data_IF_927027649429
#
_entry.id   IF_927027649429
#
_cell.length_a   1.000
_cell.length_b   1.000
_cell.length_c   1.000
_cell.angle_alpha   90.00
_cell.angle_beta   90.00
_cell.angle_gamma   90.00
#
_symmetry.space_group_name_H-M   'P 1'
#
loop_
_entity.id
_entity.type
_entity.pdbx_description
1 polymer ?
#
# COMPACT_ATOMS: atom_id res chain seq x y z
N UNK A 1 19.01 11.38 -9.59
CA UNK A 1 17.72 11.77 -9.43
C UNK A 1 16.67 11.52 -10.31
N UNK A 2 15.62 10.73 -10.38
CA UNK A 2 14.89 10.34 -11.04
C UNK A 2 13.66 11.44 -11.39
N UNK A 3 13.66 11.82 -12.71
CA UNK A 3 12.43 13.22 -13.15
C UNK A 3 11.46 12.61 -13.11
N UNK A 4 10.21 12.72 -12.15
CA UNK A 4 8.95 12.87 -12.53
C UNK A 4 8.42 13.33 -13.96
N UNK A 5 7.80 12.55 -14.47
CA UNK A 5 7.34 12.35 -15.59
C UNK A 5 6.02 13.51 -15.24
N UNK A 6 5.97 14.64 -16.06
CA UNK A 6 5.00 15.65 -16.70
C UNK A 6 3.36 15.09 -16.47
N UNK A 7 2.61 14.88 -15.92
CA UNK A 7 1.26 14.46 -16.09
C UNK A 7 1.00 13.45 -15.35
N UNK A 8 1.57 12.72 -14.70
CA UNK A 8 1.46 11.39 -13.99
C UNK A 8 1.22 11.76 -12.45
N UNK A 9 0.09 11.67 -11.53
CA UNK A 9 -0.32 11.73 -10.78
C UNK A 9 -1.14 10.34 -10.01
N UNK A 10 -0.92 10.46 -8.47
CA UNK A 10 -1.42 9.42 -7.68
C UNK A 10 -2.10 9.80 -6.94
N UNK A 11 -3.40 9.23 -6.85
CA UNK A 11 -4.22 9.79 -5.89
C UNK A 11 -4.94 8.85 -5.06
N UNK A 12 -4.95 8.93 -3.43
CA UNK A 12 -4.86 8.06 -2.51
C UNK A 12 -6.68 8.38 -2.12
N UNK A 13 -7.51 7.94 -2.38
CA UNK A 13 -8.54 8.25 -1.91
C UNK A 13 -9.35 7.19 -0.59
N UNK A 14 -9.53 7.72 0.89
CA UNK A 14 -9.86 7.56 1.58
C UNK A 14 -11.43 7.48 1.96
N UNK A 15 -12.59 6.86 2.33
CA UNK A 15 -14.07 6.69 2.49
C UNK A 15 -14.18 7.62 3.75
N UNK A 16 -14.89 8.87 3.54
CA UNK A 16 -15.00 9.07 4.93
C UNK A 16 -15.90 8.00 6.07
N UNK A 17 -15.27 7.79 7.58
CA UNK A 17 -15.86 7.01 8.24
C UNK A 17 -15.24 5.63 7.90
N UNK A 18 -13.74 5.52 7.38
CA UNK A 18 -13.56 4.10 7.20
C UNK A 18 -12.41 3.95 8.26
N UNK A 19 -12.09 4.99 8.87
CA UNK A 19 -10.65 5.35 9.93
C UNK A 19 -10.97 4.00 10.65
N UNK A 20 -12.06 4.47 11.59
CA UNK A 20 -12.35 2.98 12.54
C UNK A 20 -12.33 1.08 11.99
N UNK A 21 -12.43 1.19 10.73
CA UNK A 21 -12.60 -0.15 9.60
C UNK A 21 -11.03 -0.36 9.57
N UNK A 22 -10.68 0.84 9.32
CA UNK A 22 -8.78 0.50 9.40
C UNK A 22 -7.77 0.78 10.14
N UNK A 23 -8.19 1.08 11.31
CA UNK A 23 -7.79 0.62 12.61
C UNK A 23 -7.67 -0.51 13.15
N UNK A 24 -9.21 -1.33 13.47
CA UNK A 24 -9.26 -2.29 13.12
C UNK A 24 -8.67 -3.72 12.16
N UNK A 25 -8.49 -3.30 11.21
CA UNK A 25 -7.73 -4.19 10.19
C UNK A 25 -6.10 -3.83 10.52
N UNK A 26 -5.87 -2.91 10.90
CA UNK A 26 -4.33 -2.92 11.21
C UNK A 26 -3.85 -3.64 12.66
N UNK A 27 -5.29 -3.70 13.42
CA UNK A 27 -5.18 -4.44 15.07
C UNK A 27 -5.02 -6.04 14.59
N UNK A 28 -5.58 -6.27 13.89
CA UNK A 28 -5.80 -7.72 12.92
C UNK A 28 -4.88 -7.97 12.55
N UNK A 29 -4.25 -7.09 11.65
CA UNK A 29 -3.35 -7.78 10.69
C UNK A 29 -1.92 -8.12 12.03
N UNK A 30 -2.12 -7.06 12.69
CA UNK A 30 -0.87 -7.44 13.93
C UNK A 30 -0.73 -7.99 14.94
N UNK A 31 -2.39 -8.77 15.05
CA UNK A 31 -2.58 -10.20 15.68
C UNK A 31 -2.15 -11.55 15.16
N UNK A 32 -2.91 -11.35 13.58
CA UNK A 32 -2.86 -12.64 13.01
C UNK A 32 -1.29 -13.01 12.32
N UNK A 33 -0.49 -12.06 11.58
CA UNK A 33 0.27 -12.60 10.86
C UNK A 33 1.88 -12.80 11.58
N UNK A 34 1.98 -12.84 13.18
CA UNK A 34 3.16 -12.91 13.55
C UNK A 34 2.93 -14.33 14.00
N UNK A 35 1.76 -15.05 14.27
CA UNK A 35 1.83 -16.55 14.63
C UNK A 35 2.04 -17.14 13.28
N UNK A 36 1.25 -17.09 12.02
CA UNK A 36 0.60 -17.60 11.33
C UNK A 36 1.34 -17.92 10.18
N UNK A 37 2.84 -17.41 9.35
CA UNK A 37 2.78 -16.82 8.27
C UNK A 37 3.98 -16.99 8.05
N UNK A 38 4.95 -17.85 8.02
CA UNK A 38 6.13 -17.72 7.10
C UNK A 38 5.67 -18.14 5.39
N UNK A 39 6.13 -17.00 4.96
CA UNK A 39 6.17 -17.21 3.17
C UNK A 39 6.86 -18.62 2.86
N UNK A 40 6.59 -18.87 2.27
CA UNK A 40 6.38 -20.54 2.22
C UNK A 40 7.67 -21.32 1.58
N UNK A 41 8.52 -20.78 1.79
CA UNK A 41 10.28 -20.69 1.34
C UNK A 41 10.20 -20.60 -0.35
N UNK A 42 9.73 -19.81 -0.85
CA UNK A 42 9.32 -19.30 -2.21
C UNK A 42 10.44 -17.94 -2.23
N UNK A 43 9.96 -17.68 -3.79
CA UNK A 43 10.64 -16.19 -4.26
C UNK A 43 9.42 -15.49 -4.41
N UNK A 44 9.19 -14.77 -4.12
CA UNK A 44 8.30 -13.46 -4.09
C UNK A 44 8.22 -13.43 -6.06
N UNK A 45 7.26 -12.98 -6.55
CA UNK A 45 6.96 -12.74 -8.00
C UNK A 45 6.48 -11.53 -8.07
N UNK A 46 6.80 -10.51 -9.12
CA UNK A 46 6.27 -9.28 -9.02
C UNK A 46 4.84 -9.50 -9.69
N UNK A 47 4.38 -9.13 -8.81
CA UNK A 47 2.64 -8.79 -8.70
C UNK A 47 1.96 -9.99 -7.44
N UNK A 48 2.70 -10.51 -6.59
CA UNK A 48 2.00 -11.55 -5.58
C UNK A 48 1.60 -10.50 -5.03
N UNK A 49 0.30 -10.71 -4.81
CA UNK A 49 -0.39 -10.10 -2.87
C UNK A 49 0.45 -10.99 -2.05
N UNK A 50 0.86 -9.98 -1.19
CA UNK A 50 1.55 -10.24 0.16
C UNK A 50 1.30 -9.56 1.21
N UNK A 51 1.48 -10.02 2.20
CA UNK A 51 1.73 -9.27 3.42
C UNK A 51 3.38 -8.46 4.19
N UNK A 52 3.79 -7.67 3.80
CA UNK A 52 5.30 -7.18 4.24
C UNK A 52 5.42 -6.82 5.84
N UNK A 53 6.69 -6.82 6.32
CA UNK A 53 7.00 -6.18 7.47
C UNK A 53 7.92 -4.78 7.13
N UNK A 54 7.56 -4.10 7.64
CA UNK A 54 7.79 -2.81 7.69
C UNK A 54 9.57 -2.61 8.51
N UNK A 55 10.10 -1.65 8.07
CA UNK A 55 11.62 -0.65 9.11
C UNK A 55 10.59 -0.82 10.24
N UNK A 56 9.57 -0.44 10.72
CA UNK A 56 9.14 -0.48 12.34
C UNK A 56 8.63 -1.65 12.87
N UNK A 57 8.74 -2.46 11.77
CA UNK A 57 8.07 -3.81 12.53
C UNK A 57 6.66 -3.96 12.16
N UNK A 58 6.29 -3.26 11.87
CA UNK A 58 4.33 -3.32 11.54
C UNK A 58 4.12 -3.90 10.53
N UNK A 59 3.27 -4.53 10.14
CA UNK A 59 2.58 -5.07 8.86
C UNK A 59 1.98 -4.16 7.44
N UNK A 60 1.84 -4.46 6.32
CA UNK A 60 1.59 -4.04 5.65
C UNK A 60 1.01 -4.63 4.68
N UNK A 61 -0.13 -4.35 3.84
CA UNK A 61 -0.86 -5.64 2.85
C UNK A 61 -0.50 -4.66 1.37
N UNK A 62 0.15 -5.51 0.65
CA UNK A 62 0.15 -5.01 -0.74
C UNK A 62 0.61 -6.24 -2.03
N UNK A 63 1.12 -5.38 -3.13
CA UNK A 63 1.50 -6.10 -4.08
C UNK A 63 3.11 -5.69 -4.40
N UNK A 64 3.76 -7.58 -4.50
CA UNK A 64 5.33 -7.12 -4.61
C UNK A 64 5.68 -6.18 -6.25
N UNK A 65 6.56 -5.09 -5.80
CA UNK A 65 6.72 -4.49 -7.49
C UNK A 65 8.30 -4.52 -7.92
N UNK A 66 8.83 -5.11 -6.87
CA UNK A 66 10.36 -5.29 -6.90
C UNK A 66 10.99 -6.13 -6.12
N UNK A 67 11.74 -7.09 -6.39
CA UNK A 67 12.44 -7.89 -5.71
C UNK A 67 13.88 -7.73 -5.53
N UNK A 68 14.56 -6.80 -6.13
CA UNK A 68 15.78 -6.62 -6.96
C UNK A 68 16.11 -5.44 -7.04
N UNK A 69 17.30 -4.22 -6.14
CA UNK A 69 17.80 -5.00 -5.32
C UNK A 69 17.25 -5.10 -3.92
N UNK A 70 15.87 -4.39 -3.47
CA UNK A 70 15.20 -4.21 -2.38
C UNK A 70 13.96 -4.79 -2.56
N UNK A 71 13.13 -5.66 -1.56
CA UNK A 71 12.08 -5.80 -1.80
C UNK A 71 11.12 -5.09 -1.04
N UNK A 72 10.17 -4.44 -2.08
CA UNK A 72 9.10 -3.76 -2.16
C UNK A 72 7.95 -3.87 -2.70
N UNK A 73 6.66 -3.04 -1.87
CA UNK A 73 5.44 -3.25 -1.98
C UNK A 73 4.73 -2.07 -2.46
N UNK A 74 3.62 -2.14 -3.42
CA UNK A 74 2.54 -1.00 -3.81
C UNK A 74 1.43 -1.51 -2.45
N UNK A 75 1.51 -0.73 -1.78
CA UNK A 75 0.31 -0.79 0.00
C UNK A 75 -0.44 -0.10 -0.87
N UNK A 76 -1.69 -1.57 -0.40
CA UNK A 76 -3.29 -1.10 -1.17
C UNK A 76 -3.92 -0.49 0.14
N UNK A 77 -3.84 -0.60 1.08
CA UNK A 77 -4.67 0.02 2.41
C UNK A 77 -4.05 1.37 2.89
N UNK A 78 -2.47 1.64 1.91
CA UNK A 78 -1.85 3.02 2.38
C UNK A 78 -1.34 3.29 0.95
N UNK A 79 -1.63 4.69 0.62
CA UNK A 79 -0.96 4.91 -0.64
C UNK A 79 0.52 5.45 -0.47
N UNK A 80 1.32 4.33 -0.93
CA UNK A 80 2.48 4.35 -1.20
C UNK A 80 3.62 2.80 -1.45
N UNK A 81 4.26 3.25 -1.64
CA UNK A 81 5.66 2.82 -2.08
C UNK A 81 6.54 2.21 -0.65
N UNK A 82 6.74 1.28 -0.25
CA UNK A 82 7.20 0.79 1.20
C UNK A 82 8.57 -0.54 0.69
N UNK A 83 9.49 -0.15 1.60
CA UNK A 83 10.03 -1.29 1.67
C UNK A 83 10.21 -2.24 2.53
N UNK A 84 10.24 -3.45 2.49
CA UNK A 84 9.69 -4.57 3.27
C UNK A 84 10.86 -5.42 3.34
N UNK A 85 11.30 -6.04 4.88
CA UNK A 85 12.18 -7.25 5.28
C UNK A 85 11.68 -8.49 4.94
N UNK A 86 10.39 -8.63 5.55
CA UNK A 86 9.89 -9.91 5.97
C UNK A 86 8.19 -10.05 4.72
N UNK A 87 8.30 -11.09 4.24
CA UNK A 87 6.63 -11.39 4.12
C UNK A 87 5.94 -12.45 4.42
N UNK A 88 4.67 -12.42 4.02
CA UNK A 88 3.40 -13.51 4.74
C UNK A 88 2.38 -13.64 3.71
N UNK A 89 2.22 -14.51 4.23
CA UNK A 89 0.62 -15.18 3.32
C UNK A 89 -0.47 -15.31 4.33
N UNK A 90 -1.56 -14.53 3.93
CA UNK A 90 -2.68 -15.08 4.98
C UNK A 90 -3.83 -15.51 4.27
N UNK A 91 -4.43 -16.26 4.99
CA UNK A 91 -5.83 -16.76 3.91
C UNK A 91 -6.69 -15.57 4.32
N UNK A 92 -8.43 -16.13 3.80
CA UNK A 92 -9.21 -15.68 4.21
C UNK A 92 -9.45 -15.42 5.85
N UNK A 93 -10.32 -13.96 6.10
CA UNK A 93 -10.84 -13.01 5.74
C UNK A 93 -9.46 -12.13 5.16
N UNK A 94 -8.35 -12.17 5.94
CA UNK A 94 -7.44 -10.87 5.44
C UNK A 94 -7.40 -10.76 4.17
N UNK A 95 -7.07 -11.95 3.02
CA UNK A 95 -6.79 -11.64 1.70
C UNK A 95 -7.76 -11.17 1.24
N UNK A 96 -8.84 -11.57 1.61
CA UNK A 96 -10.43 -11.28 0.63
C UNK A 96 -10.94 -9.31 1.13
N UNK A 97 -10.21 -9.18 1.86
CA UNK A 97 -10.95 -7.39 2.22
C UNK A 97 -10.49 -6.54 1.70
N UNK A 98 -11.10 -5.80 1.27
CA UNK A 98 -11.59 -5.31 0.09
C UNK A 98 -9.94 -3.88 0.71
N UNK A 99 -9.62 -3.09 -0.53
CA UNK A 99 -8.41 -2.21 -0.34
C UNK A 99 -9.26 -0.96 0.53
N UNK A 100 -8.53 -0.08 1.66
CA UNK A 100 -9.02 1.22 1.84
C UNK A 100 -8.62 2.36 1.30
N UNK A 101 -7.42 2.04 0.28
CA UNK A 101 -7.40 3.13 -0.66
C UNK A 101 -7.39 2.79 -2.07
N UNK A 102 -7.68 3.80 -3.55
CA UNK A 102 -7.70 3.51 -4.43
C UNK A 102 -6.29 4.32 -5.25
N UNK A 103 -5.84 4.13 -6.62
CA UNK A 103 -5.16 4.89 -6.82
C UNK A 103 -6.07 5.26 -8.66
N UNK A 104 -5.63 6.26 -8.97
CA UNK A 104 -6.56 6.96 -10.34
C UNK A 104 -5.83 7.81 -10.96
N UNK A 105 -5.38 7.86 -12.38
CA UNK A 105 -4.93 8.37 -13.12
C UNK A 105 -5.68 9.13 -13.89
N UNK A 106 -4.82 10.57 -13.86
CA UNK A 106 -5.69 11.57 -14.85
C UNK A 106 -5.98 12.07 -15.80
N UNK A 107 -6.84 11.60 -16.53
CA UNK A 107 -6.62 11.39 -18.36
C UNK A 107 -7.10 12.86 -18.45
N UNK A 108 -7.02 13.82 -18.04
CA UNK A 108 -7.52 15.16 -18.01
C UNK A 108 -6.44 16.46 -17.74
N UNK A 109 -5.73 16.72 -18.71
CA UNK A 109 -4.61 17.40 -17.97
C UNK A 109 -4.57 18.66 -17.46
N UNK A 110 -6.32 19.43 -18.00
CA UNK A 110 -6.90 20.67 -17.46
C UNK A 110 -7.24 21.11 -16.13
N UNK A 111 -7.27 19.83 -15.69
CA UNK A 111 -7.73 19.72 -14.00
C UNK A 111 -6.83 19.82 -13.41
N UNK A 112 -6.84 21.23 -13.05
CA UNK A 112 -6.07 21.59 -11.54
C UNK A 112 -6.51 20.97 -10.38
N UNK A 113 -5.40 20.05 -9.60
CA UNK A 113 -5.74 19.30 -8.45
C UNK A 113 -5.67 20.76 -7.08
N UNK A 114 -6.52 21.27 -6.65
CA UNK A 114 -6.01 22.24 -5.58
C UNK A 114 -5.54 21.62 -4.25
N UNK A 115 -4.67 20.93 -3.97
CA UNK A 115 -4.67 20.22 -2.66
C UNK A 115 -5.03 21.46 -1.30
N UNK A 116 -5.89 20.70 -0.68
CA UNK A 116 -6.86 21.38 0.52
C UNK A 116 -5.79 20.54 1.97
N UNK A 117 -5.41 20.83 2.61
CA UNK A 117 -4.48 20.42 3.66
C UNK A 117 -5.68 20.81 4.68
N UNK A 118 -6.60 19.80 4.79
CA UNK A 118 -7.73 20.20 6.36
C UNK A 118 -6.78 19.29 7.27
N UNK A 119 -6.80 20.31 8.29
CA UNK A 119 -6.54 19.93 9.59
C UNK A 119 -6.63 18.19 10.03
N UNK A 120 -7.01 17.91 9.23
CA UNK A 120 -7.64 16.07 10.10
C UNK A 120 -7.49 15.42 9.26
N UNK A 121 -6.08 14.79 8.48
CA UNK A 121 -5.68 13.26 8.55
C UNK A 121 -5.38 13.22 7.42
N UNK A 122 -5.92 13.88 5.97
CA UNK A 122 -5.84 14.08 4.85
C UNK A 122 -4.55 14.02 4.31
N UNK A 123 -3.85 12.95 3.88
CA UNK A 123 -2.02 12.97 3.55
C UNK A 123 -2.86 12.33 2.00
N UNK A 124 -2.72 13.59 1.33
CA UNK A 124 -2.79 13.38 -0.44
C UNK A 124 -1.31 12.84 -0.43
N UNK A 125 -1.06 11.46 -0.65
CA UNK A 125 0.07 10.73 -1.26
C UNK A 125 0.06 10.61 -2.58
N UNK A 126 1.00 10.95 -3.53
CA UNK A 126 1.10 10.87 -4.69
C UNK A 126 1.91 9.90 -4.97
N UNK A 127 1.63 8.97 -5.33
CA UNK A 127 2.03 7.41 -5.84
C UNK A 127 2.88 7.61 -6.95
N UNK A 128 4.17 7.15 -7.52
CA UNK A 128 5.12 7.20 -9.00
C UNK A 128 4.67 5.79 -8.81
N UNK A 129 3.98 5.20 -9.70
CA UNK A 129 4.54 3.68 -10.38
C UNK A 129 5.34 4.14 -11.65
N UNK A 130 7.03 3.91 -11.44
CA UNK A 130 7.64 3.57 -12.52
C UNK A 130 7.98 1.80 -12.87
N UNK A 131 7.74 1.42 -14.08
CA UNK A 131 8.09 0.57 -15.32
C UNK A 131 9.29 0.07 -15.00
#
# INVERSE_FOLDING_TARGET
MMEIKEGVYGIGICPDGADADYDSLVDEIEAVIPEFTQWSNRRPNIGDFVFGQRIDDTWARGYVICVLPSLKLAMIDETGLEQVSCLATCEPPLSDMYAFTGVCELNDTTVKLEVRCTESNMLLNIMYVTS
#
